data_IF_794328804685
#
_entry.id   IF_794328804685
#
_cell.length_a   1.000
_cell.length_b   1.000
_cell.length_c   1.000
_cell.angle_alpha   90.00
_cell.angle_beta   90.00
_cell.angle_gamma   90.00
#
_symmetry.space_group_name_H-M   'P 1'
#
loop_
_entity.id
_entity.type
_entity.pdbx_description
1 polymer ?
#
# COMPACT_ATOMS: atom_id res chain seq x y z
N UNK A 1 8.39 -7.56 1.01
CA UNK A 1 8.15 -6.80 2.18
C UNK A 1 6.85 -6.67 2.28
N UNK A 2 6.36 -7.05 3.62
CA UNK A 2 4.71 -6.48 4.00
C UNK A 2 4.36 -6.47 5.34
N UNK A 3 3.11 -5.77 5.57
CA UNK A 3 2.75 -5.91 7.40
C UNK A 3 3.98 -5.46 7.99
N UNK A 4 4.41 -4.97 8.84
CA UNK A 4 5.24 -4.78 10.18
C UNK A 4 6.27 -4.29 9.56
N UNK A 5 7.00 -4.85 9.04
CA UNK A 5 8.06 -5.02 8.35
C UNK A 5 7.95 -4.12 7.33
N UNK A 6 7.10 -3.93 6.88
CA UNK A 6 7.30 -2.41 5.71
C UNK A 6 6.74 -1.48 6.58
N UNK A 7 5.96 -1.73 7.56
CA UNK A 7 5.72 -0.22 8.28
C UNK A 7 6.90 0.23 9.11
N UNK A 8 7.82 -0.58 9.81
CA UNK A 8 9.09 -0.07 10.18
C UNK A 8 10.03 0.45 9.43
N UNK A 9 10.40 -0.41 7.87
CA UNK A 9 10.99 0.53 6.75
C UNK A 9 10.51 2.06 6.63
N UNK A 10 9.13 2.11 6.42
CA UNK A 10 8.59 3.18 6.25
C UNK A 10 9.14 4.36 7.28
N UNK A 11 9.25 3.86 8.35
CA UNK A 11 9.33 4.88 9.59
C UNK A 11 10.70 4.94 9.68
N UNK A 12 11.66 4.17 9.44
CA UNK A 12 13.11 4.28 9.49
C UNK A 12 13.45 5.04 7.88
N UNK A 13 12.57 5.06 7.06
CA UNK A 13 13.26 6.02 6.08
C UNK A 13 12.72 7.09 6.27
N UNK A 14 11.75 7.75 7.20
CA UNK A 14 11.20 9.04 7.71
C UNK A 14 12.60 9.78 8.07
N UNK A 15 13.80 9.02 8.71
CA UNK A 15 14.59 9.80 9.51
C UNK A 15 15.58 10.03 8.40
N UNK A 16 15.60 9.80 6.88
CA UNK A 16 16.66 10.75 5.87
C UNK A 16 16.12 11.57 5.12
N UNK A 17 16.18 12.82 5.69
CA UNK A 17 15.43 14.10 5.32
C UNK A 17 16.15 13.93 3.78
N UNK A 18 16.74 13.89 3.05
CA UNK A 18 17.43 13.97 1.73
C UNK A 18 16.96 13.36 0.53
N UNK A 19 16.11 11.99 1.39
CA UNK A 19 16.06 10.81 -0.09
C UNK A 19 14.35 10.74 -0.13
N UNK A 20 14.33 10.90 -1.29
CA UNK A 20 12.73 10.10 -1.85
C UNK A 20 12.60 7.77 -1.87
N UNK A 21 12.28 7.79 -0.95
CA UNK A 21 12.02 7.05 -1.04
C UNK A 21 10.17 6.36 -1.70
N UNK A 22 10.33 5.20 -2.53
CA UNK A 22 8.85 4.63 -3.20
C UNK A 22 8.73 3.06 -2.35
N UNK A 23 7.66 3.13 -2.05
CA UNK A 23 6.94 1.93 -2.13
C UNK A 23 5.66 1.26 -3.10
N UNK A 24 6.13 0.40 -3.92
CA UNK A 24 4.98 -0.31 -4.71
C UNK A 24 3.97 -1.21 -3.56
N UNK A 25 2.41 -0.78 -3.38
CA UNK A 25 1.43 -1.58 -2.48
C UNK A 25 1.25 -2.47 -3.25
N UNK A 26 1.68 -2.92 -4.58
CA UNK A 26 0.84 -3.52 -5.64
C UNK A 26 -0.16 -2.92 -6.71
N UNK A 27 -0.80 -3.20 -7.73
CA UNK A 27 -1.72 -2.53 -8.54
C UNK A 27 -1.48 -1.63 -8.74
N UNK A 28 -2.04 -0.44 -8.79
CA UNK A 28 -1.64 1.23 -9.40
C UNK A 28 -1.07 1.65 -7.95
N UNK A 29 -0.95 0.82 -6.54
CA UNK A 29 -0.91 1.50 -5.26
C UNK A 29 0.27 1.85 -5.24
N UNK A 30 1.21 3.14 -4.80
CA UNK A 30 2.04 3.29 -4.20
C UNK A 30 1.85 4.68 -2.90
N UNK A 31 3.04 4.45 -2.53
CA UNK A 31 3.24 5.16 -1.13
C UNK A 31 4.56 6.19 -1.32
N UNK A 32 4.81 7.27 -1.52
CA UNK A 32 5.82 8.47 -1.55
C UNK A 32 6.16 8.93 -0.22
N UNK A 33 7.37 8.97 0.07
CA UNK A 33 7.84 9.69 0.88
C UNK A 33 9.25 10.31 0.61
N UNK A 34 9.18 11.54 1.43
CA UNK A 34 9.98 12.76 1.15
C UNK A 34 10.13 13.92 2.26
N UNK A 35 11.23 13.71 3.64
CA UNK A 35 11.04 15.19 3.61
C UNK A 35 10.18 14.93 5.32
N UNK A 36 9.64 13.74 5.52
CA UNK A 36 8.82 13.02 6.62
C UNK A 36 7.05 13.30 6.34
N UNK A 37 7.24 13.72 4.76
CA UNK A 37 5.77 13.88 4.30
C UNK A 37 5.54 12.78 3.26
N UNK A 38 4.37 11.84 3.74
CA UNK A 38 3.96 11.22 2.86
C UNK A 38 2.88 11.08 1.85
N UNK A 39 2.49 10.69 0.58
CA UNK A 39 1.59 10.85 -0.33
C UNK A 39 1.48 9.40 -0.88
N UNK A 40 0.41 9.00 -0.67
CA UNK A 40 -0.62 7.68 -1.05
C UNK A 40 -1.19 7.72 -2.08
N UNK A 41 -0.57 7.02 -3.43
CA UNK A 41 -1.33 7.33 -4.78
C UNK A 41 -2.16 6.09 -4.73
N UNK A 42 -3.35 5.86 -5.31
CA UNK A 42 -4.82 4.88 -5.52
C UNK A 42 -4.45 3.98 -4.63
N UNK A 43 -4.74 4.11 -3.33
CA UNK A 43 -4.64 3.15 -2.37
C UNK A 43 -5.74 1.92 -2.29
N UNK A 44 -5.55 0.68 -3.48
CA UNK A 44 -5.88 -0.20 -3.59
C UNK A 44 -5.36 -1.21 -2.46
N UNK A 45 -5.87 -1.09 -1.04
CA UNK A 45 -5.69 -1.45 0.30
C UNK A 45 -6.56 -2.64 0.70
N UNK A 46 -7.91 -3.19 -0.38
CA UNK A 46 -9.10 -3.58 0.17
C UNK A 46 -9.02 -4.41 -0.82
N UNK A 47 -9.91 -5.65 -0.40
CA UNK A 47 -10.35 -6.87 -1.40
C UNK A 47 -12.00 -6.04 -1.29
N UNK A 48 -12.58 -5.11 -1.36
CA UNK A 48 -13.84 -4.67 -1.53
C UNK A 48 -14.54 -5.07 -2.70
N UNK A 49 -13.54 -5.13 -3.82
CA UNK A 49 -13.68 -5.03 -5.09
C UNK A 49 -14.25 -6.20 -4.87
N UNK A 50 -13.17 -7.33 -4.61
CA UNK A 50 -13.11 -8.97 -4.96
C UNK A 50 -14.11 -9.33 -4.27
N UNK A 51 -14.95 -8.88 -3.15
CA UNK A 51 -16.25 -9.00 -2.52
C UNK A 51 -17.27 -8.55 -3.49
N UNK A 52 -17.51 -7.70 -3.70
CA UNK A 52 -18.25 -6.66 -5.18
C UNK A 52 -18.86 -7.64 -5.67
N UNK A 53 -17.61 -8.36 -6.54
CA UNK A 53 -17.46 -8.89 -7.60
C UNK A 53 -17.70 -10.55 -7.80
N UNK A 54 -17.67 -10.80 -6.66
CA UNK A 54 -17.41 -12.55 -6.62
C UNK A 54 -18.69 -13.32 -7.17
N UNK A 55 -19.45 -12.51 -7.11
CA UNK A 55 -20.52 -13.58 -8.03
C UNK A 55 -20.69 -12.97 -9.11
N UNK A 56 -20.47 -12.72 -9.87
CA UNK A 56 -20.92 -11.19 -11.05
C UNK A 56 -20.20 -12.66 -12.28
N UNK A 57 -20.65 -12.40 -13.58
CA UNK A 57 -19.66 -12.63 -14.88
C UNK A 57 -18.35 -12.49 -15.09
N UNK A 58 -17.82 -11.19 -13.98
CA UNK A 58 -16.46 -10.78 -14.16
C UNK A 58 -15.99 -10.66 -12.73
N UNK A 59 -15.58 -11.90 -12.04
CA UNK A 59 -15.14 -12.00 -10.95
C UNK A 59 -13.93 -10.94 -10.75
N UNK A 60 -13.35 -9.77 -9.72
CA UNK A 60 -12.33 -9.01 -9.71
C UNK A 60 -11.64 -9.87 -8.38
N UNK A 61 -10.04 -10.18 -9.40
CA UNK A 61 -9.46 -11.17 -8.73
C UNK A 61 -8.14 -10.61 -8.63
N UNK A 62 -7.63 -9.98 -7.14
CA UNK A 62 -6.19 -9.32 -7.18
C UNK A 62 -4.98 -9.91 -8.01
N UNK A 63 -4.12 -9.37 -8.85
CA UNK A 63 -2.92 -10.13 -9.05
C UNK A 63 -2.09 -10.39 -7.81
N UNK A 64 -1.74 -9.37 -6.90
CA UNK A 64 -0.73 -9.19 -5.68
C UNK A 64 -1.41 -9.29 -4.63
N UNK A 65 -0.50 -9.83 -3.34
CA UNK A 65 -1.51 -9.99 -1.98
C UNK A 65 -1.12 -8.20 -1.35
N UNK A 66 -1.59 -7.77 -0.15
CA UNK A 66 -2.10 -6.84 0.51
C UNK A 66 -0.45 -6.50 0.88
N UNK A 67 0.47 -5.71 0.30
CA UNK A 67 1.44 -5.13 1.00
C UNK A 67 1.30 -4.68 2.57
N UNK A 68 -0.01 -3.53 3.05
CA UNK A 68 0.05 -3.23 4.04
C UNK A 68 -2.09 -3.95 4.31
N UNK A 69 -2.00 -3.75 5.64
CA UNK A 69 -3.67 -3.49 5.83
C UNK A 69 -4.26 -2.00 5.88
N UNK A 70 -5.22 -1.45 5.29
CA UNK A 70 -5.60 -0.33 5.22
C UNK A 70 -5.55 0.38 7.47
N UNK A 71 -5.90 -0.65 7.96
CA UNK A 71 -6.55 -0.54 9.20
C UNK A 71 -5.29 -0.10 10.15
N UNK A 72 -4.08 -0.45 9.93
CA UNK A 72 -2.89 0.06 10.37
C UNK A 72 -2.06 1.15 10.40
N UNK A 73 -2.75 2.21 8.83
CA UNK A 73 -2.24 3.41 8.92
C UNK A 73 -2.69 4.33 9.67
N UNK A 74 -2.42 5.05 10.38
CA UNK A 74 -2.30 5.88 11.47
C UNK A 74 -2.56 7.59 10.45
#
# INVERSE_FOLDING_TARGET
>A
MQGEAFLADVRDAASLQNDLHIWWLGQSGFLVQWRGSHLLFDPYLSDSLTHKYATTNKPHTRLTELVVSPDVLD
#
